data_IF_504057378730
#
_entry.id   IF_504057378730
#
_cell.length_a   1.000
_cell.length_b   1.000
_cell.length_c   1.000
_cell.angle_alpha   90.00
_cell.angle_beta   90.00
_cell.angle_gamma   90.00
#
_symmetry.space_group_name_H-M   'P 1'
#
loop_
_entity.id
_entity.type
_entity.pdbx_description
1 polymer ?
#
# COMPACT_ATOMS: atom_id res chain seq x y z
N UNK A 1 -22.83 -41.97 -16.00
CA UNK A 1 -23.68 -41.35 -15.32
C UNK A 1 -22.57 -39.76 -15.59
N UNK A 2 -23.47 -38.44 -16.01
CA UNK A 2 -22.51 -37.36 -16.33
C UNK A 2 -22.28 -36.99 -15.06
N UNK A 3 -20.95 -36.40 -15.57
CA UNK A 3 -19.85 -35.36 -14.57
C UNK A 3 -20.38 -34.46 -14.07
N UNK A 4 -21.56 -33.89 -13.48
CA UNK A 4 -22.20 -33.34 -12.65
C UNK A 4 -21.77 -33.10 -11.26
N UNK A 5 -20.69 -32.01 -10.65
CA UNK A 5 -20.23 -31.72 -9.51
C UNK A 5 -21.40 -31.60 -8.53
N UNK A 6 -21.28 -32.18 -7.39
CA UNK A 6 -22.53 -32.12 -6.41
C UNK A 6 -22.43 -31.00 -5.67
N UNK A 7 -23.70 -30.81 -5.04
CA UNK A 7 -24.10 -29.38 -4.59
C UNK A 7 -22.75 -28.75 -3.59
N UNK A 8 -22.72 -29.93 -3.15
CA UNK A 8 -21.47 -29.40 -1.74
C UNK A 8 -20.54 -29.01 -2.04
N UNK A 9 -19.73 -29.43 -4.01
CA UNK A 9 -18.31 -28.95 -3.99
C UNK A 9 -18.48 -27.75 -4.57
N UNK A 10 -19.60 -27.53 -5.89
CA UNK A 10 -20.01 -25.89 -5.73
C UNK A 10 -20.02 -25.00 -4.58
N UNK A 11 -20.27 -25.10 -3.92
CA UNK A 11 -21.31 -24.57 -2.61
C UNK A 11 -19.51 -23.77 -1.89
N UNK A 12 -19.19 -25.08 -1.80
CA UNK A 12 -17.10 -24.76 -1.15
C UNK A 12 -16.51 -23.81 -2.15
N UNK A 13 -16.65 -23.96 -3.54
CA UNK A 13 -16.19 -23.38 -4.79
C UNK A 13 -16.28 -21.74 -4.77
N UNK A 14 -17.83 -21.44 -4.62
CA UNK A 14 -18.26 -20.63 -5.17
C UNK A 14 -17.64 -19.35 -4.23
N UNK A 15 -17.35 -19.15 -3.20
CA UNK A 15 -16.83 -17.90 -2.58
C UNK A 15 -15.77 -17.73 -3.27
N UNK A 16 -15.03 -18.52 -3.51
CA UNK A 16 -13.99 -18.55 -4.33
C UNK A 16 -13.59 -18.17 -5.93
N UNK A 17 -15.15 -18.46 -6.47
CA UNK A 17 -15.44 -18.60 -7.65
C UNK A 17 -16.33 -16.75 -7.98
N UNK A 18 -16.66 -16.10 -7.18
CA UNK A 18 -17.55 -14.82 -6.86
C UNK A 18 -16.41 -13.93 -6.56
N UNK A 19 -15.20 -14.34 -6.18
CA UNK A 19 -13.95 -13.76 -5.71
C UNK A 19 -12.91 -13.50 -6.95
N UNK A 20 -13.40 -14.69 -8.45
CA UNK A 20 -12.41 -15.22 -8.93
C UNK A 20 -11.05 -15.74 -8.92
N UNK A 21 -11.07 -16.11 -7.84
CA UNK A 21 -9.88 -16.95 -7.41
C UNK A 21 -9.87 -18.07 -8.13
N UNK A 22 -10.72 -18.96 -8.81
CA UNK A 22 -11.01 -19.97 -9.61
C UNK A 22 -10.64 -20.18 -11.00
N UNK A 23 -10.00 -21.63 -11.57
CA UNK A 23 -9.20 -21.47 -12.92
C UNK A 23 -10.53 -22.05 -14.26
N UNK A 24 -9.88 -21.60 -14.57
CA UNK A 24 -11.59 -21.33 -16.58
C UNK A 24 -11.92 -22.65 -16.28
N UNK A 25 -11.22 -23.88 -16.02
CA UNK A 25 -11.59 -25.59 -16.16
C UNK A 25 -13.11 -25.04 -14.99
N UNK A 26 -12.80 -24.77 -13.92
CA UNK A 26 -13.28 -24.70 -12.34
C UNK A 26 -14.41 -24.01 -13.20
N UNK A 27 -14.54 -22.63 -13.28
CA UNK A 27 -15.86 -22.09 -13.68
C UNK A 27 -16.68 -22.69 -14.48
N UNK A 28 -16.26 -23.06 -15.67
CA UNK A 28 -17.34 -23.88 -16.44
C UNK A 28 -17.78 -25.00 -15.95
N UNK A 29 -17.45 -25.60 -15.12
CA UNK A 29 -18.04 -26.77 -14.35
C UNK A 29 -19.24 -26.29 -13.48
N UNK A 30 -18.70 -25.38 -12.77
CA UNK A 30 -19.52 -23.89 -11.33
C UNK A 30 -21.08 -23.67 -12.52
N UNK A 31 -20.62 -22.91 -13.49
CA UNK A 31 -21.47 -22.72 -14.57
C UNK A 31 -22.65 -23.35 -14.95
N UNK A 32 -21.95 -24.81 -15.58
CA UNK A 32 -22.74 -25.64 -15.78
C UNK A 32 -23.87 -26.01 -14.78
N UNK A 33 -23.57 -26.28 -13.51
CA UNK A 33 -24.09 -26.67 -12.59
C UNK A 33 -25.28 -25.52 -11.78
N UNK A 34 -24.76 -24.28 -12.03
CA UNK A 34 -25.96 -23.07 -11.67
C UNK A 34 -26.85 -23.42 -12.88
N UNK A 35 -26.53 -23.50 -13.98
CA UNK A 35 -27.78 -23.65 -15.07
C UNK A 35 -28.84 -24.38 -14.42
N UNK A 36 -28.77 -25.51 -13.86
CA UNK A 36 -29.50 -26.51 -13.64
C UNK A 36 -29.60 -26.71 -11.99
N UNK A 37 -28.98 -26.13 -11.10
CA UNK A 37 -29.25 -25.84 -9.58
C UNK A 37 -29.88 -24.56 -9.24
N UNK A 38 -31.09 -24.49 -8.91
CA UNK A 38 -31.62 -23.52 -8.18
C UNK A 38 -31.37 -23.02 -6.94
N UNK A 39 -30.83 -24.09 -6.12
CA UNK A 39 -30.21 -23.87 -4.64
C UNK A 39 -29.20 -23.55 -4.88
N UNK A 40 -28.02 -24.01 -5.66
CA UNK A 40 -26.89 -23.24 -5.37
C UNK A 40 -26.91 -21.97 -6.68
N UNK A 41 -27.97 -21.40 -7.32
CA UNK A 41 -27.93 -20.11 -7.88
C UNK A 41 -28.21 -19.02 -6.98
N UNK A 42 -29.22 -19.71 -5.61
CA UNK A 42 -29.35 -18.35 -5.01
C UNK A 42 -28.33 -18.52 -4.02
N UNK A 43 -27.40 -19.37 -3.66
CA UNK A 43 -26.09 -19.13 -3.11
C UNK A 43 -25.48 -17.91 -3.56
N UNK A 44 -25.23 -18.78 -4.59
CA UNK A 44 -24.68 -17.47 -5.55
C UNK A 44 -24.66 -16.05 -5.86
N UNK A 45 -26.25 -15.73 -5.33
CA UNK A 45 -26.76 -14.03 -5.23
C UNK A 45 -26.51 -14.19 -4.07
N UNK A 46 -26.84 -14.59 -3.02
CA UNK A 46 -26.71 -14.13 -1.57
C UNK A 46 -25.08 -13.89 -1.22
N UNK A 47 -23.94 -14.76 -2.22
CA UNK A 47 -23.09 -14.08 -1.96
C UNK A 47 -22.35 -13.19 -2.87
N UNK A 48 -22.77 -12.86 -3.83
CA UNK A 48 -22.70 -11.61 -4.61
C UNK A 48 -22.78 -10.86 -4.52
N UNK A 49 -24.51 -10.76 -3.33
CA UNK A 49 -25.03 -9.26 -2.49
C UNK A 49 -24.06 -8.47 -1.73
N UNK A 50 -23.15 -9.74 -0.77
CA UNK A 50 -22.67 -9.43 0.52
C UNK A 50 -21.27 -8.98 -0.18
N UNK A 51 -20.76 -9.61 -1.05
CA UNK A 51 -19.07 -8.95 -2.06
C UNK A 51 -19.13 -7.72 -2.29
N UNK A 52 -20.88 -7.54 -3.30
CA UNK A 52 -20.79 -5.93 -3.37
C UNK A 52 -21.06 -5.03 -2.15
N UNK A 53 -21.71 -5.37 -1.04
CA UNK A 53 -21.51 -4.44 0.14
C UNK A 53 -19.91 -4.47 0.96
N UNK A 54 -18.99 -5.36 0.84
CA UNK A 54 -17.99 -5.44 1.19
C UNK A 54 -17.28 -4.74 0.41
N UNK A 55 -17.41 -4.65 -1.03
CA UNK A 55 -16.46 -3.68 -1.98
C UNK A 55 -16.76 -2.21 -1.53
N UNK A 56 -18.19 -1.75 -1.17
CA UNK A 56 -18.28 -0.49 -0.57
C UNK A 56 -18.01 -0.26 0.64
N UNK A 57 -17.61 -0.83 1.55
CA UNK A 57 -17.23 -0.84 2.97
C UNK A 57 -15.57 -1.15 2.82
N UNK A 58 -14.85 -1.60 1.82
CA UNK A 58 -13.27 -1.50 1.69
C UNK A 58 -12.87 0.15 2.01
N UNK A 59 -12.50 0.92 2.67
CA UNK A 59 -12.74 2.34 2.33
C UNK A 59 -11.68 2.62 1.79
N UNK A 60 -11.70 3.81 0.74
CA UNK A 60 -10.52 4.35 -0.06
C UNK A 60 -9.90 5.34 0.99
N UNK A 61 -10.34 5.66 2.23
CA UNK A 61 -9.79 5.99 3.16
C UNK A 61 -8.19 5.22 3.90
N UNK A 62 -8.57 3.88 3.85
CA UNK A 62 -7.15 3.32 4.39
C UNK A 62 -5.87 3.94 3.36
N UNK A 63 -6.07 3.19 1.94
CA UNK A 63 -5.11 3.37 0.96
C UNK A 63 -4.78 4.74 1.13
N UNK A 64 -5.40 5.87 1.26
CA UNK A 64 -5.39 6.98 1.86
C UNK A 64 -4.31 7.61 3.00
N UNK A 65 -4.36 6.80 3.93
CA UNK A 65 -3.69 7.18 5.66
C UNK A 65 -2.39 6.43 5.01
N UNK A 66 -2.02 5.09 4.55
CA UNK A 66 -0.41 4.67 3.95
C UNK A 66 -0.02 5.76 3.17
N UNK A 67 -0.53 6.29 2.13
CA UNK A 67 0.14 7.04 1.33
C UNK A 67 0.99 8.65 2.32
N UNK A 68 -0.07 8.86 3.08
CA UNK A 68 0.11 9.92 3.87
C UNK A 68 1.27 9.95 5.15
N UNK A 69 1.29 8.66 5.43
CA UNK A 69 2.36 8.19 6.70
C UNK A 69 3.90 8.38 6.07
N UNK A 70 4.12 7.18 4.44
CA UNK A 70 5.23 8.26 3.73
C UNK A 70 5.67 8.53 2.71
N UNK A 71 4.72 9.58 2.70
CA UNK A 71 5.33 11.14 2.59
C UNK A 71 5.54 12.19 4.09
N UNK A 72 5.00 12.09 4.87
CA UNK A 72 5.48 12.83 6.31
C UNK A 72 7.00 12.06 6.44
N UNK A 73 7.37 10.62 6.52
CA UNK A 73 8.42 10.56 6.35
C UNK A 73 9.82 10.87 5.89
N UNK A 74 9.23 11.01 4.43
CA UNK A 74 10.01 11.17 3.80
C UNK A 74 10.52 12.87 3.49
N UNK A 75 9.51 13.60 3.84
CA UNK A 75 9.71 14.96 4.24
C UNK A 75 10.91 15.68 5.05
N UNK A 76 10.09 14.70 6.56
CA UNK A 76 10.82 15.00 7.89
C UNK A 76 12.88 14.35 7.61
N UNK A 77 12.69 12.97 7.14
CA UNK A 77 14.20 13.09 6.72
C UNK A 77 14.75 13.61 5.83
N UNK A 78 14.04 14.58 4.57
CA UNK A 78 14.88 15.44 3.83
C UNK A 78 15.16 16.76 4.65
N UNK A 79 14.25 17.35 5.56
CA UNK A 79 14.65 18.36 6.30
C UNK A 79 15.75 17.60 7.44
N UNK A 80 15.79 16.52 8.09
CA UNK A 80 16.79 16.34 8.54
C UNK A 80 18.47 16.68 8.20
N UNK A 81 18.55 16.05 6.79
CA UNK A 81 19.64 16.20 6.04
C UNK A 81 19.79 17.25 5.44
N UNK A 82 18.94 18.89 5.29
CA UNK A 82 19.03 20.06 5.09
C UNK A 82 19.81 20.40 6.19
N UNK A 83 18.92 20.33 7.32
CA UNK A 83 19.40 20.66 8.41
C UNK A 83 21.15 20.33 8.65
N UNK A 84 21.42 19.15 8.67
CA UNK A 84 22.53 18.97 9.09
C UNK A 84 23.82 19.31 8.24
N UNK A 85 22.85 19.97 7.18
CA UNK A 85 24.14 20.08 5.76
C UNK A 85 23.88 22.12 6.57
N UNK A 86 23.14 22.48 6.40
CA UNK A 86 23.38 23.44 6.89
C UNK A 86 23.67 23.94 8.25
N UNK A 87 24.00 23.50 9.19
CA UNK A 87 24.61 23.11 10.25
C UNK A 87 26.30 22.87 10.39
N UNK A 88 26.71 21.76 9.60
CA UNK A 88 27.95 21.66 8.98
C UNK A 88 28.73 22.46 8.09
N UNK A 89 27.64 23.16 6.99
CA UNK A 89 28.23 24.53 6.51
C UNK A 89 28.64 26.48 7.84
N UNK A 90 27.43 25.99 8.63
CA UNK A 90 27.78 26.92 9.52
C UNK A 90 29.20 27.08 10.10
N UNK A 91 28.84 25.62 10.54
CA UNK A 91 30.13 25.68 11.30
C UNK A 91 31.69 26.03 10.80
N UNK A 92 31.67 25.41 9.51
CA UNK A 92 32.52 25.09 8.59
C UNK A 92 32.90 27.18 7.83
N UNK A 93 32.17 27.38 8.29
CA UNK A 93 31.73 29.19 7.93
C UNK A 93 32.57 30.03 9.26
N UNK A 94 32.21 29.47 10.25
CA UNK A 94 32.25 29.59 11.32
C UNK A 94 34.12 29.52 12.02
N UNK A 95 34.57 28.39 11.92
CA UNK A 95 35.92 28.26 12.08
C UNK A 95 36.92 29.23 10.95
N UNK A 96 36.31 29.14 9.92
CA UNK A 96 37.21 29.98 8.63
C UNK A 96 37.31 31.27 8.84
N UNK A 97 36.33 31.91 9.54
CA UNK A 97 36.22 33.41 9.97
C UNK A 97 36.82 33.87 10.86
N UNK A 98 36.60 32.48 11.81
CA UNK A 98 37.41 32.69 13.49
C UNK A 98 39.26 32.86 12.99
N UNK A 99 39.46 32.05 12.47
CA UNK A 99 40.87 31.91 12.17
C UNK A 99 41.31 32.97 11.02
N UNK A 100 40.90 33.65 9.77
CA UNK A 100 40.84 34.47 9.50
C UNK A 100 41.05 35.80 10.43
N UNK A 101 40.27 36.45 11.38
CA UNK A 101 40.38 37.18 11.84
C UNK A 101 41.37 37.14 12.90
N UNK A 102 41.96 36.14 13.67
CA UNK A 102 43.06 35.68 13.91
C UNK A 102 44.74 35.90 13.50
N UNK A 103 44.13 35.92 12.37
CA UNK A 103 45.26 35.83 11.39
C UNK A 103 45.80 37.62 11.15
N UNK A 104 44.60 38.43 11.04
CA UNK A 104 44.92 39.89 10.96
C UNK A 104 45.16 40.39 12.32
N UNK A 105 44.73 40.03 13.42
CA UNK A 105 45.02 40.65 14.93
C UNK A 105 46.55 40.29 15.17
N UNK A 106 47.08 38.82 15.06
CA UNK A 106 48.32 38.65 15.34
C UNK A 106 49.51 39.38 13.96
N UNK A 107 49.07 39.60 13.08
CA UNK A 107 49.55 40.50 11.72
C UNK A 107 49.64 42.14 12.36
N UNK A 108 48.86 42.18 13.63
CA UNK A 108 48.98 43.46 13.94
C UNK A 108 49.74 43.73 14.86
N UNK A 109 50.11 42.81 15.85
CA UNK A 109 51.00 42.70 16.64
C UNK A 109 52.68 42.69 16.44
N UNK A 110 52.95 42.70 15.46
CA UNK A 110 54.64 42.58 14.85
C UNK A 110 55.11 43.30 14.17
N UNK A 111 54.12 44.49 14.29
CA UNK A 111 54.67 45.66 13.63
C UNK A 111 54.52 45.75 14.95
#
# INVERSE_FOLDING_TARGET
>A
MKSGLSCSIVQDLLPNYVEKLTHAETDKAVEEHLESCKKCREVYKALSADVIAHKKSVPMKELNFLKKIKRTRLLAALLSIVLALTFSYLLYSSEYKYTSDKGVLSAAITD
#
